data_IF_711042787256
#
_entry.id   IF_711042787256
#
_cell.length_a   1.000
_cell.length_b   1.000
_cell.length_c   1.000
_cell.angle_alpha   90.00
_cell.angle_beta   90.00
_cell.angle_gamma   90.00
#
_symmetry.space_group_name_H-M   'P 1'
#
loop_
_entity.id
_entity.type
_entity.pdbx_description
1 polymer ?
#
# COMPACT_ATOMS: atom_id res chain seq x y z
N UNK A 1 -1.64 -20.30 28.81
CA UNK A 1 -0.10 -21.05 29.51
C UNK A 1 0.66 -21.72 28.32
N UNK A 2 0.76 -22.30 27.92
CA UNK A 2 1.43 -22.98 27.47
C UNK A 2 1.82 -22.98 26.11
N UNK A 3 0.13 -22.24 24.84
CA UNK A 3 0.30 -21.94 23.86
C UNK A 3 0.95 -20.35 23.36
N UNK A 4 0.89 -19.59 24.15
CA UNK A 4 1.51 -18.28 24.06
C UNK A 4 3.28 -18.42 24.34
N UNK A 5 3.50 -19.28 25.21
CA UNK A 5 4.93 -18.87 25.93
C UNK A 5 5.53 -19.72 24.78
N UNK A 6 4.89 -20.84 23.41
CA UNK A 6 5.49 -21.46 22.40
C UNK A 6 5.56 -20.24 21.48
N UNK A 7 4.37 -18.99 21.35
CA UNK A 7 4.20 -18.35 20.11
C UNK A 7 4.99 -16.70 20.45
N UNK A 8 5.49 -17.33 21.70
CA UNK A 8 6.65 -15.73 21.74
C UNK A 8 7.93 -16.88 21.53
N UNK A 9 8.46 -17.67 22.32
CA UNK A 9 9.60 -18.34 21.49
C UNK A 9 9.97 -18.50 20.34
N UNK A 10 8.41 -18.94 19.12
CA UNK A 10 8.68 -19.27 17.99
C UNK A 10 9.13 -17.51 17.31
N UNK A 11 8.37 -16.29 17.84
CA UNK A 11 9.00 -15.01 16.87
C UNK A 11 10.24 -14.53 17.86
N UNK A 12 10.80 -15.09 19.15
CA UNK A 12 12.37 -15.23 19.09
C UNK A 12 13.04 -15.48 18.59
N UNK A 13 13.08 -16.66 17.76
CA UNK A 13 13.88 -17.42 16.66
C UNK A 13 13.70 -16.49 15.89
N UNK A 14 12.12 -16.30 15.14
CA UNK A 14 12.26 -15.55 13.67
C UNK A 14 13.36 -14.27 13.93
N UNK A 15 12.74 -13.67 14.46
CA UNK A 15 13.64 -12.04 15.16
C UNK A 15 15.32 -12.54 14.88
N UNK A 16 15.41 -13.97 15.70
CA UNK A 16 16.81 -13.63 15.63
C UNK A 16 17.91 -14.10 14.52
N UNK A 17 16.71 -15.07 13.39
CA UNK A 17 17.35 -15.56 12.19
C UNK A 17 17.08 -13.95 10.90
N UNK A 18 16.14 -13.07 11.51
CA UNK A 18 16.31 -12.39 10.55
C UNK A 18 17.69 -11.14 10.90
N UNK A 19 18.31 -11.35 11.72
CA UNK A 19 19.83 -10.67 11.76
C UNK A 19 20.43 -11.10 10.62
N UNK A 20 21.14 -10.19 10.22
CA UNK A 20 22.09 -9.98 9.32
C UNK A 20 23.08 -10.86 9.69
N UNK A 21 23.33 -11.98 9.13
CA UNK A 21 24.69 -12.69 8.85
C UNK A 21 26.40 -11.48 9.48
N UNK A 22 26.97 -11.26 9.91
CA UNK A 22 28.08 -10.31 9.84
C UNK A 22 28.82 -10.57 8.86
N UNK A 23 28.60 -9.42 7.69
CA UNK A 23 29.04 -9.47 6.57
C UNK A 23 30.17 -7.95 6.59
N UNK A 24 31.27 -8.56 6.18
CA UNK A 24 32.33 -7.82 6.03
C UNK A 24 32.18 -6.34 5.27
N UNK A 25 31.34 -5.39 5.64
CA UNK A 25 31.47 -4.23 4.80
C UNK A 25 31.16 -3.12 5.69
N UNK A 26 32.62 -2.22 6.22
CA UNK A 26 32.29 -0.57 6.02
C UNK A 26 31.24 -0.26 7.06
N UNK A 27 32.26 1.02 8.22
CA UNK A 27 31.69 1.58 9.65
C UNK A 27 30.49 2.19 10.03
N UNK A 28 29.72 2.28 8.68
CA UNK A 28 28.69 3.40 8.45
C UNK A 28 27.72 2.51 8.48
N UNK A 29 27.48 1.46 7.67
CA UNK A 29 25.63 0.64 7.54
C UNK A 29 25.78 -0.35 8.75
N UNK A 30 26.68 -0.36 9.48
CA UNK A 30 26.58 -1.56 10.68
C UNK A 30 26.23 -0.94 11.90
N UNK A 31 26.10 0.62 11.96
CA UNK A 31 25.52 1.14 12.90
C UNK A 31 24.46 1.45 12.67
N UNK A 32 23.90 1.58 11.41
CA UNK A 32 22.49 1.58 11.77
C UNK A 32 21.62 -0.11 11.22
N UNK A 33 22.07 -0.94 11.18
CA UNK A 33 21.55 -2.05 11.50
C UNK A 33 21.82 -2.67 13.06
N UNK A 34 22.89 -2.38 13.79
CA UNK A 34 23.03 -2.86 14.82
C UNK A 34 21.88 -1.77 15.78
N UNK A 35 21.55 -0.22 15.35
CA UNK A 35 20.47 0.27 16.19
C UNK A 35 19.03 -0.54 15.74
N UNK A 36 18.81 -0.71 14.50
CA UNK A 36 17.86 -1.57 14.43
C UNK A 36 17.25 -2.85 14.98
N UNK A 37 18.54 -3.62 14.89
CA UNK A 37 17.96 -4.93 15.56
C UNK A 37 18.15 -4.68 17.16
N UNK A 38 19.11 -3.47 17.62
CA UNK A 38 18.50 -3.56 19.07
C UNK A 38 17.23 -2.74 19.46
N UNK A 39 16.83 -2.00 18.73
CA UNK A 39 15.30 -1.62 18.71
C UNK A 39 14.15 -2.67 18.68
N UNK A 40 14.70 -3.92 17.55
CA UNK A 40 13.43 -4.98 17.38
C UNK A 40 13.94 -5.90 18.65
N UNK A 41 14.91 -6.21 19.55
CA UNK A 41 15.23 -7.05 20.39
C UNK A 41 14.25 -6.16 21.90
N UNK A 42 14.52 -4.81 22.57
CA UNK A 42 13.85 -4.19 23.01
C UNK A 42 12.52 -4.05 22.65
N UNK A 43 11.84 -4.19 21.47
CA UNK A 43 10.42 -4.20 21.76
C UNK A 43 10.32 -5.64 21.73
N UNK A 44 11.06 -7.06 21.03
CA UNK A 44 10.15 -8.60 21.49
C UNK A 44 10.31 -8.36 22.99
N UNK A 45 11.39 -8.09 23.87
CA UNK A 45 11.36 -8.04 24.97
C UNK A 45 10.27 -7.19 26.33
N UNK A 46 9.94 -6.32 25.53
CA UNK A 46 8.54 -5.66 26.21
C UNK A 46 7.60 -6.38 25.86
N UNK A 47 7.69 -6.65 24.90
CA UNK A 47 6.04 -7.88 24.43
C UNK A 47 6.04 -9.27 24.88
N UNK A 48 7.09 -9.95 25.48
CA UNK A 48 7.48 -10.65 26.17
C UNK A 48 6.94 -10.74 27.36
N UNK A 49 7.65 -9.89 28.46
CA UNK A 49 7.10 -9.51 29.31
C UNK A 49 5.59 -9.22 29.58
N UNK A 50 4.81 -8.24 28.48
CA UNK A 50 3.57 -8.07 29.07
C UNK A 50 2.89 -10.16 29.01
N UNK A 51 2.98 -10.59 27.70
CA UNK A 51 2.82 -11.80 27.76
C UNK A 51 2.66 -12.59 28.95
N UNK A 52 4.05 -12.52 29.95
CA UNK A 52 4.34 -13.34 30.92
C UNK A 52 3.48 -12.60 32.05
N UNK A 53 3.72 -11.64 32.32
CA UNK A 53 2.69 -10.94 33.63
C UNK A 53 0.76 -11.26 33.10
N UNK A 54 0.46 -11.12 31.42
CA UNK A 54 -1.12 -11.93 31.40
C UNK A 54 -1.13 -13.24 31.97
N UNK A 55 0.20 -13.99 31.80
CA UNK A 55 -0.14 -15.67 31.91
C UNK A 55 0.08 -15.38 33.76
N UNK A 56 0.93 -14.83 34.40
CA UNK A 56 1.02 -14.91 36.12
C UNK A 56 -0.25 -13.99 36.63
N UNK A 57 -1.03 -13.51 35.81
CA UNK A 57 -2.85 -12.90 36.32
C UNK A 57 -3.65 -14.12 36.45
N UNK A 58 -3.35 -14.67 35.41
CA UNK A 58 -4.41 -15.78 34.86
C UNK A 58 -4.08 -17.18 35.69
N UNK A 59 -2.85 -17.05 36.18
CA UNK A 59 -2.85 -17.81 36.91
C UNK A 59 -2.72 -17.84 38.43
N UNK A 60 -3.48 -16.40 39.03
CA UNK A 60 -3.69 -16.38 40.53
C UNK A 60 -2.06 -16.19 40.88
N UNK A 61 -1.38 -15.56 39.91
CA UNK A 61 0.02 -15.44 40.49
C UNK A 61 0.98 -13.71 40.53
N UNK A 62 -0.07 -12.84 41.00
CA UNK A 62 -0.12 -11.09 40.80
C UNK A 62 0.90 -10.69 41.30
N UNK A 63 1.57 -10.88 42.39
CA UNK A 63 3.21 -11.08 42.52
C UNK A 63 3.93 -11.03 41.29
N UNK A 64 3.88 -11.83 41.06
CA UNK A 64 5.03 -12.52 39.74
C UNK A 64 4.49 -11.44 38.58
N UNK A 65 3.44 -11.11 38.25
CA UNK A 65 2.95 -10.17 37.23
C UNK A 65 3.16 -8.64 38.08
N UNK A 66 3.32 -8.21 38.61
CA UNK A 66 3.77 -7.02 39.73
C UNK A 66 5.14 -6.70 39.53
N UNK A 67 5.97 -7.97 39.93
CA UNK A 67 7.75 -8.12 39.51
C UNK A 67 7.87 -7.76 37.93
N UNK A 68 7.39 -8.31 37.36
CA UNK A 68 7.28 -8.07 36.04
C UNK A 68 7.28 -6.74 35.14
N UNK A 69 6.22 -6.13 35.67
CA UNK A 69 5.98 -4.71 35.15
C UNK A 69 6.81 -3.30 35.84
N UNK A 70 7.09 -4.11 37.05
CA UNK A 70 7.51 -2.58 38.02
C UNK A 70 9.33 -2.74 37.22
N UNK A 71 9.73 -3.69 36.67
CA UNK A 71 11.17 -3.72 36.30
C UNK A 71 11.70 -2.93 35.25
N UNK A 72 10.51 -2.78 34.00
CA UNK A 72 10.91 -1.82 33.03
C UNK A 72 9.71 -1.17 32.19
N UNK A 73 9.94 -0.27 32.00
CA UNK A 73 8.44 0.57 30.88
C UNK A 73 8.01 -0.20 30.26
N UNK A 74 6.86 -0.53 29.97
CA UNK A 74 5.72 -1.19 29.70
C UNK A 74 5.19 -0.52 28.02
N UNK A 75 5.16 -1.31 27.15
CA UNK A 75 4.47 -0.73 25.76
C UNK A 75 3.36 0.04 26.36
N UNK A 76 2.87 0.98 25.55
CA UNK A 76 1.91 1.82 25.47
C UNK A 76 0.60 1.22 24.68
N UNK A 77 -0.48 0.99 24.98
CA UNK A 77 -1.64 0.18 23.87
C UNK A 77 -2.56 -0.52 24.89
N UNK A 78 -3.88 -0.90 24.08
CA UNK A 78 -5.21 -2.11 24.82
C UNK A 78 -4.83 -2.89 25.42
N UNK A 79 -3.43 -3.91 25.05
CA UNK A 79 -2.87 -5.13 25.56
C UNK A 79 -2.58 -4.74 27.01
N UNK A 80 -2.08 -3.64 27.06
CA UNK A 80 -1.49 -2.88 28.48
C UNK A 80 -2.68 -2.42 29.16
N UNK A 81 -3.42 -1.76 29.05
CA UNK A 81 -4.93 -1.49 29.58
C UNK A 81 -5.64 -2.39 30.17
N UNK A 82 -5.66 -3.42 29.54
CA UNK A 82 -6.73 -4.77 29.84
C UNK A 82 -5.81 -5.68 30.68
N UNK A 83 -4.39 -5.41 30.51
CA UNK A 83 -3.40 -6.38 31.83
C UNK A 83 -3.09 -5.36 32.85
N UNK A 84 -3.29 -4.09 33.33
CA UNK A 84 -3.37 -3.76 34.22
C UNK A 84 -5.02 -3.75 34.92
N UNK A 85 -5.71 -3.61 34.00
CA UNK A 85 -7.15 -3.80 34.66
C UNK A 85 -7.43 -5.17 35.38
N UNK A 86 -6.82 -6.33 34.59
CA UNK A 86 -7.17 -7.42 35.43
C UNK A 86 -6.45 -7.84 36.51
N UNK A 87 -4.81 -7.11 36.48
CA UNK A 87 -4.21 -7.00 37.60
C UNK A 87 -4.75 -6.29 38.90
N UNK A 88 -5.25 -5.03 38.76
CA UNK A 88 -6.15 -4.23 39.70
C UNK A 88 -7.02 -5.24 40.55
N UNK A 89 -7.69 -5.89 39.41
CA UNK A 89 -8.68 -7.05 39.95
C UNK A 89 -8.40 -8.17 40.56
N UNK A 90 -7.39 -8.29 40.55
CA UNK A 90 -6.58 -9.45 40.96
C UNK A 90 -5.46 -9.26 42.08
N UNK A 91 -5.49 -8.63 42.08
CA UNK A 91 -3.83 -8.08 43.91
C UNK A 91 -5.21 -7.40 44.48
N UNK A 92 -4.95 -8.01 45.89
CA UNK A 92 -5.34 -7.50 46.63
C UNK A 92 -5.54 -6.17 47.15
N UNK A 93 -6.19 -5.67 48.13
CA UNK A 93 -6.53 -4.41 48.30
C UNK A 93 -5.02 -3.23 48.59
N UNK A 94 -4.33 -4.20 49.99
CA UNK A 94 -3.39 -3.84 50.24
C UNK A 94 -2.16 -3.53 49.57
N UNK A 95 -2.07 -3.96 48.12
CA UNK A 95 -1.27 -4.44 47.26
C UNK A 95 -1.43 -3.47 46.12
N UNK A 96 -2.95 -2.79 45.92
CA UNK A 96 -3.38 -1.70 44.79
C UNK A 96 -2.61 -1.06 44.17
N UNK A 97 -2.00 -0.15 45.33
CA UNK A 97 -0.92 1.18 45.35
C UNK A 97 0.55 0.59 44.39
N UNK A 98 0.53 -0.73 43.98
CA UNK A 98 1.84 -1.28 43.81
C UNK A 98 1.41 -1.44 41.79
N UNK A 99 -0.27 -1.94 41.71
CA UNK A 99 -0.50 -1.53 39.83
C UNK A 99 -0.44 -0.28 39.72
N UNK A 100 0.47 -0.09 38.45
CA UNK A 100 0.75 1.42 37.78
C UNK A 100 -0.49 1.83 37.54
N UNK A 101 -0.74 3.37 37.12
CA UNK A 101 -1.97 3.79 37.03
C UNK A 101 -2.60 3.55 35.79
N UNK A 102 -3.53 3.22 35.22
CA UNK A 102 -4.29 3.13 34.18
C UNK A 102 -4.64 4.39 33.61
N UNK A 103 -4.76 5.49 33.83
CA UNK A 103 -5.00 6.64 33.50
C UNK A 103 -4.57 6.86 31.82
N UNK A 104 -3.43 6.88 32.37
CA UNK A 104 -2.52 7.43 31.44
C UNK A 104 -1.82 6.77 30.01
N UNK A 105 -2.62 5.08 30.16
CA UNK A 105 -2.62 4.65 28.96
C UNK A 105 -3.99 4.33 28.23
N UNK A 106 -4.63 4.95 29.00
CA UNK A 106 -6.27 5.15 28.74
C UNK A 106 -6.20 6.02 27.52
N UNK A 107 -5.61 7.64 27.89
CA UNK A 107 -5.59 8.59 27.60
C UNK A 107 -4.83 8.50 26.27
N UNK A 108 -3.70 7.47 26.28
CA UNK A 108 -3.01 8.04 24.68
C UNK A 108 -3.40 6.48 24.08
N UNK A 109 -3.65 5.66 24.33
CA UNK A 109 -5.10 4.65 23.53
C UNK A 109 -5.72 5.20 22.74
N UNK A 110 -6.44 6.09 23.83
CA UNK A 110 -7.61 6.60 22.87
C UNK A 110 -7.21 8.22 22.02
N UNK A 111 -6.63 8.46 22.24
CA UNK A 111 -5.64 9.32 21.28
C UNK A 111 -4.74 9.09 20.41
N UNK A 112 -4.04 7.81 20.13
CA UNK A 112 -3.67 6.69 19.15
C UNK A 112 -5.23 6.27 18.23
N UNK A 113 -6.43 5.89 18.75
CA UNK A 113 -7.36 5.43 18.10
C UNK A 113 -7.95 6.52 16.87
N UNK A 114 -8.21 8.29 17.69
CA UNK A 114 -8.36 8.88 17.59
C UNK A 114 -8.17 9.66 15.92
N UNK A 115 -6.38 9.78 16.37
CA UNK A 115 -5.89 9.91 15.04
C UNK A 115 -5.32 9.20 14.27
N UNK A 116 -5.51 7.76 14.55
CA UNK A 116 -5.50 7.20 13.37
C UNK A 116 -7.40 6.64 12.61
N UNK A 117 -8.38 7.05 13.32
CA UNK A 117 -9.14 7.08 12.61
C UNK A 117 -9.47 8.58 12.15
N UNK A 118 -8.99 9.65 12.95
CA UNK A 118 -8.36 10.60 11.71
C UNK A 118 -7.89 11.03 10.56
N UNK A 119 -6.46 9.89 10.58
CA UNK A 119 -5.77 9.81 9.08
C UNK A 119 -6.92 8.57 8.22
N UNK A 120 -7.68 8.15 8.95
CA UNK A 120 -8.34 7.20 7.98
C UNK A 120 -9.27 7.61 7.06
N UNK A 121 -9.95 9.35 8.10
CA UNK A 121 -11.25 9.53 6.70
C UNK A 121 -10.89 10.11 5.64
N UNK A 122 -9.41 10.81 5.43
CA UNK A 122 -8.96 11.69 4.54
C UNK A 122 -8.55 10.16 3.08
N UNK A 123 -8.43 8.83 3.47
CA UNK A 123 -8.31 7.62 2.98
C UNK A 123 -9.86 6.80 2.70
N UNK A 124 -10.36 6.94 3.52
CA UNK A 124 -12.50 6.71 3.60
C UNK A 124 -13.09 7.72 2.42
N UNK A 125 -13.19 9.02 2.61
CA UNK A 125 -13.48 10.13 1.99
C UNK A 125 -13.52 9.75 0.34
N UNK A 126 -14.12 9.75 -0.34
CA UNK A 126 -13.90 9.91 -2.06
C UNK A 126 -13.62 11.72 -1.93
N UNK A 127 -12.59 11.61 -1.89
CA UNK A 127 -12.36 13.22 -2.52
C UNK A 127 -12.99 13.98 -3.52
N UNK A 128 -13.91 15.46 -2.41
CA UNK A 128 -14.84 15.58 -3.69
C UNK A 128 -14.44 16.10 -5.07
N UNK A 129 -15.20 15.40 -5.97
CA UNK A 129 -14.68 15.49 -7.19
C UNK A 129 -14.66 16.24 -7.82
N UNK A 130 -13.47 17.32 -7.76
CA UNK A 130 -12.95 19.01 -8.02
C UNK A 130 -13.05 18.68 -9.29
N UNK A 131 -13.74 19.89 -9.85
CA UNK A 131 -14.00 20.25 -11.36
C UNK A 131 -12.19 20.25 -12.34
N UNK A 132 -11.37 19.64 -11.67
CA UNK A 132 -10.10 19.41 -12.61
C UNK A 132 -10.70 18.31 -13.46
N UNK A 133 -11.70 19.00 -14.48
CA UNK A 133 -11.95 18.14 -15.52
C UNK A 133 -10.79 18.17 -16.48
N UNK A 134 -10.55 16.81 -17.05
CA UNK A 134 -9.53 16.89 -18.11
C UNK A 134 -7.72 16.74 -17.22
N UNK A 135 -7.35 16.05 -16.68
CA UNK A 135 -6.07 15.96 -16.82
C UNK A 135 -5.46 14.99 -18.19
N UNK A 136 -5.06 15.90 -18.90
CA UNK A 136 -4.69 15.71 -20.61
C UNK A 136 -4.36 14.77 -21.22
N UNK A 137 -5.82 13.66 -21.12
CA UNK A 137 -5.81 12.28 -21.86
C UNK A 137 -4.72 12.70 -23.16
N UNK A 138 -4.95 13.81 -24.01
CA UNK A 138 -4.18 14.29 -25.54
C UNK A 138 -2.80 14.26 -25.18
N UNK A 139 -2.51 14.56 -23.76
CA UNK A 139 -0.92 14.86 -23.50
C UNK A 139 -0.45 13.45 -22.89
N UNK A 140 -1.38 12.89 -22.55
CA UNK A 140 -0.57 11.36 -22.39
C UNK A 140 -0.31 10.11 -23.42
N UNK A 141 -0.93 10.47 -24.68
CA UNK A 141 -0.79 9.56 -25.77
C UNK A 141 0.60 9.86 -26.45
N UNK A 142 0.87 8.99 -26.97
CA UNK A 142 2.14 8.97 -27.55
C UNK A 142 1.38 8.96 -29.28
N UNK A 143 2.24 10.41 -29.66
CA UNK A 143 1.16 10.57 -31.27
C UNK A 143 1.47 9.56 -31.90
N UNK A 144 0.37 8.72 -32.06
CA UNK A 144 0.32 7.22 -33.06
C UNK A 144 -0.14 7.91 -34.70
N UNK A 145 -1.37 8.45 -34.26
CA UNK A 145 -1.25 8.97 -35.85
C UNK A 145 -0.27 9.92 -36.64
N UNK A 146 0.51 10.24 -35.86
CA UNK A 146 1.90 10.98 -36.40
C UNK A 146 2.46 9.81 -36.69
N UNK A 147 2.91 9.08 -36.41
CA UNK A 147 3.52 7.76 -36.41
C UNK A 147 2.92 6.95 -37.66
N UNK A 148 1.79 6.79 -37.87
CA UNK A 148 1.51 5.70 -38.94
C UNK A 148 1.45 6.84 -40.29
N UNK A 149 1.52 7.93 -40.48
CA UNK A 149 1.25 8.52 -42.13
C UNK A 149 3.05 9.13 -41.84
N UNK A 150 4.09 8.47 -41.15
CA UNK A 150 5.56 8.38 -41.56
C UNK A 150 5.90 6.85 -41.55
N UNK A 151 4.96 6.15 -42.14
CA UNK A 151 5.69 4.80 -41.91
C UNK A 151 6.33 4.34 -43.58
N UNK A 152 7.67 4.65 -43.53
CA UNK A 152 8.60 4.10 -44.23
C UNK A 152 10.27 4.01 -43.71
N UNK A 153 10.23 3.93 -41.95
CA UNK A 153 11.80 3.56 -41.50
C UNK A 153 11.06 3.75 -40.02
N UNK A 154 10.31 2.45 -39.62
CA UNK A 154 10.52 2.01 -38.39
C UNK A 154 10.68 0.13 -38.55
N UNK A 155 11.05 -0.15 -39.30
CA UNK A 155 12.02 -1.53 -39.14
C UNK A 155 12.94 -1.13 -38.83
N UNK A 156 13.50 -1.36 -37.25
CA UNK A 156 14.93 -1.28 -36.42
C UNK A 156 14.95 -0.31 -35.97
N UNK A 157 14.43 -0.18 -34.48
CA UNK A 157 15.40 0.42 -33.47
C UNK A 157 14.76 -0.76 -32.01
N UNK A 158 15.74 -2.08 -32.30
CA UNK A 158 15.58 -2.48 -30.82
C UNK A 158 17.40 -1.53 -30.68
N UNK A 159 17.84 -1.23 -29.49
CA UNK A 159 18.84 -1.06 -28.65
C UNK A 159 19.33 -0.36 -27.79
N UNK A 160 19.21 0.93 -27.64
CA UNK A 160 19.40 1.83 -26.84
C UNK A 160 18.28 3.33 -26.76
N UNK A 161 18.13 3.45 -25.76
CA UNK A 161 16.64 4.17 -25.22
C UNK A 161 15.49 4.16 -25.53
N UNK A 162 14.71 3.86 -24.74
CA UNK A 162 13.55 3.42 -25.04
C UNK A 162 12.99 5.32 -25.11
N UNK A 163 11.38 4.41 -26.22
CA UNK A 163 10.60 6.06 -26.56
C UNK A 163 10.32 6.48 -25.36
N UNK A 164 10.20 7.97 -26.11
CA UNK A 164 9.99 9.01 -24.34
C UNK A 164 8.44 8.60 -24.04
N UNK A 165 8.90 9.01 -22.86
CA UNK A 165 8.09 8.07 -21.77
C UNK A 165 6.67 9.34 -21.80
N UNK A 166 5.12 9.26 -22.38
CA UNK A 166 4.53 10.13 -22.06
C UNK A 166 3.77 9.84 -20.26
N UNK A 167 4.22 10.87 -19.64
CA UNK A 167 3.65 10.80 -18.36
C UNK A 167 2.36 10.26 -18.41
N UNK A 168 1.92 9.41 -17.54
CA UNK A 168 0.27 8.99 -17.58
C UNK A 168 0.25 7.43 -17.88
N UNK A 169 0.83 6.90 -19.08
CA UNK A 169 0.44 5.63 -19.99
C UNK A 169 1.51 4.81 -20.12
N UNK A 170 1.34 3.86 -19.69
CA UNK A 170 2.25 2.59 -20.25
C UNK A 170 1.91 1.30 -20.68
N UNK A 171 2.48 0.37 -21.99
CA UNK A 171 1.79 -0.08 -22.37
C UNK A 171 3.12 -1.68 -22.36
N UNK A 172 2.81 -2.85 -21.85
CA UNK A 172 4.01 -3.74 -22.24
C UNK A 172 3.57 -4.62 -22.42
N UNK A 173 4.46 -5.64 -23.38
CA UNK A 173 3.78 -7.01 -23.92
C UNK A 173 4.69 -7.82 -22.73
N UNK A 174 3.85 -9.19 -22.60
CA UNK A 174 4.11 -9.66 -21.71
C UNK A 174 4.29 -10.85 -23.05
N UNK A 175 5.63 -12.06 -22.18
CA UNK A 175 5.80 -13.52 -23.12
C UNK A 175 4.81 -14.19 -23.36
N UNK A 176 3.79 -14.42 -22.96
CA UNK A 176 2.65 -15.17 -22.84
C UNK A 176 1.56 -14.69 -23.97
N UNK A 177 1.74 -13.32 -25.09
CA UNK A 177 1.09 -12.42 -25.54
C UNK A 177 -0.08 -11.62 -25.51
N UNK A 178 0.07 -11.53 -23.71
CA UNK A 178 -1.23 -10.64 -23.27
C UNK A 178 -0.19 -9.37 -22.88
N UNK A 179 -1.05 -8.04 -22.50
CA UNK A 179 -0.07 -7.18 -22.98
C UNK A 179 -0.83 -5.84 -21.49
N UNK A 180 0.01 -5.70 -20.66
CA UNK A 180 0.12 -4.94 -19.34
C UNK A 180 -0.47 -3.44 -20.11
N UNK A 181 -1.40 -2.84 -19.72
CA UNK A 181 -1.64 -1.64 -20.02
C UNK A 181 -1.92 -0.87 -18.40
N UNK A 182 -1.52 0.68 -18.20
CA UNK A 182 -1.16 1.31 -17.18
C UNK A 182 -1.14 2.78 -17.05
N UNK A 183 -2.36 3.28 -16.23
CA UNK A 183 -2.23 4.40 -16.05
C UNK A 183 -2.10 5.13 -14.90
N UNK A 184 -0.98 6.19 -14.69
CA UNK A 184 -1.14 6.97 -13.72
C UNK A 184 -1.36 8.34 -13.65
N UNK A 185 -2.61 8.74 -12.74
CA UNK A 185 -3.35 9.60 -12.43
C UNK A 185 -3.13 10.69 -11.53
N UNK A 186 -2.74 11.80 -11.59
CA UNK A 186 -2.57 12.70 -10.44
C UNK A 186 -4.07 13.26 -10.22
N UNK A 187 -5.08 12.72 -10.57
CA UNK A 187 -6.75 13.00 -10.44
C UNK A 187 -7.31 12.60 -8.65
N UNK A 188 -7.99 13.16 -8.31
CA UNK A 188 -8.84 12.73 -7.24
C UNK A 188 -9.75 11.64 -7.13
N UNK A 189 -10.05 11.46 -8.75
CA UNK A 189 -10.82 10.17 -8.78
C UNK A 189 -10.45 8.74 -9.63
N UNK A 190 -10.82 7.86 -8.73
CA UNK A 190 -9.94 6.69 -9.06
C UNK A 190 -10.97 6.15 -10.50
N UNK A 191 -12.40 6.50 -10.38
CA UNK A 191 -13.04 6.01 -11.81
C UNK A 191 -12.42 6.33 -12.76
N UNK A 192 -12.00 7.45 -12.71
CA UNK A 192 -11.45 8.49 -14.22
C UNK A 192 -10.26 7.69 -14.54
N UNK A 193 -9.58 7.42 -13.65
CA UNK A 193 -8.18 6.67 -14.15
C UNK A 193 -8.67 5.55 -14.55
N UNK A 194 -9.20 4.37 -14.07
CA UNK A 194 -10.11 3.34 -14.35
C UNK A 194 -10.28 3.16 -15.67
N UNK A 195 -11.53 4.12 -16.30
CA UNK A 195 -12.16 4.37 -17.63
C UNK A 195 -11.27 4.79 -19.03
N UNK A 196 -10.01 5.94 -18.35
CA UNK A 196 -9.14 5.93 -18.79
C UNK A 196 -8.11 4.83 -19.75
N UNK A 197 -7.76 4.02 -17.75
CA UNK A 197 -6.69 2.90 -18.40
C UNK A 197 -7.79 1.76 -19.38
N UNK A 198 -9.05 1.90 -19.38
CA UNK A 198 -9.84 0.77 -20.31
C UNK A 198 -9.99 1.61 -21.68
N UNK A 199 -9.95 2.62 -22.03
CA UNK A 199 -10.11 3.01 -23.24
C UNK A 199 -8.40 2.98 -23.69
N UNK A 200 -7.61 3.14 -22.98
CA UNK A 200 -6.13 2.99 -23.67
C UNK A 200 -6.20 1.18 -23.95
N UNK A 201 -6.55 0.32 -22.96
CA UNK A 201 -6.21 -0.81 -23.58
C UNK A 201 -7.26 -1.62 -24.61
N UNK A 202 -8.34 -0.71 -24.76
CA UNK A 202 -9.40 -1.21 -26.02
C UNK A 202 -8.86 -0.32 -27.31
N UNK A 203 -7.68 0.93 -27.16
CA UNK A 203 -6.70 1.42 -28.05
C UNK A 203 -5.50 0.15 -29.01
N UNK A 204 -4.75 -0.10 -27.48
CA UNK A 204 -3.77 -1.39 -27.35
C UNK A 204 -4.46 -2.42 -28.35
N UNK A 205 -5.62 -2.98 -27.91
CA UNK A 205 -6.12 -4.30 -28.96
C UNK A 205 -6.54 -3.43 -30.23
N UNK A 206 -7.08 -2.39 -30.55
CA UNK A 206 -7.27 -2.35 -31.94
C UNK A 206 -5.62 -1.85 -32.56
N UNK A 207 -5.01 -1.22 -32.34
CA UNK A 207 -3.46 -1.41 -32.42
C UNK A 207 -2.80 -2.64 -33.03
N UNK A 208 -3.30 -3.35 -32.26
CA UNK A 208 -2.73 -5.36 -32.32
C UNK A 208 -3.39 -5.73 -33.47
N UNK A 209 -4.31 -5.06 -34.25
CA UNK A 209 -4.96 -5.41 -35.54
C UNK A 209 -6.22 -6.78 -34.51
N UNK A 210 -6.21 -6.10 -33.60
CA UNK A 210 -7.71 -6.75 -32.88
C UNK A 210 -9.02 -6.66 -32.42
N UNK A 211 -10.18 -6.72 -32.96
CA UNK A 211 -11.61 -5.80 -32.81
C UNK A 211 -11.98 -5.91 -31.51
N UNK A 212 -11.27 -7.04 -30.33
CA UNK A 212 -11.96 -7.34 -29.05
C UNK A 212 -10.28 -7.79 -27.89
N UNK A 213 -10.86 -7.51 -26.46
CA UNK A 213 -9.93 -7.92 -25.56
C UNK A 213 -10.26 -8.29 -25.03
N UNK A 214 -9.88 -9.48 -23.88
CA UNK A 214 -10.10 -10.45 -22.34
C UNK A 214 -9.70 -9.36 -21.37
N UNK A 215 -9.57 -9.06 -20.94
CA UNK A 215 -9.24 -8.24 -19.23
C UNK A 215 -8.74 -10.09 -18.87
N UNK A 216 -7.27 -10.24 -18.27
CA UNK A 216 -7.22 -11.39 -17.90
C UNK A 216 -6.68 -10.63 -15.90
N UNK A 217 -5.80 -9.56 -16.04
CA UNK A 217 -5.81 -9.31 -14.70
C UNK A 217 -5.84 -7.85 -14.43
N UNK A 218 -6.65 -7.59 -13.18
CA UNK A 218 -7.00 -6.01 -13.03
C UNK A 218 -6.23 -5.86 -11.89
N UNK A 219 -5.86 -4.62 -11.55
CA UNK A 219 -4.83 -3.81 -10.02
C UNK A 219 -5.38 -2.30 -10.19
N UNK A 220 -5.91 -1.99 -8.79
CA UNK A 220 -5.73 -0.97 -8.25
C UNK A 220 -5.21 -0.24 -7.48
N UNK A 221 -4.83 0.74 -7.51
CA UNK A 221 -3.55 1.58 -6.19
C UNK A 221 -3.85 2.75 -5.83
N UNK A 222 -4.02 3.28 -4.83
CA UNK A 222 -3.69 4.42 -4.46
C UNK A 222 -2.71 5.18 -3.85
N UNK A 223 -2.41 6.30 -4.68
CA UNK A 223 -1.07 7.05 -4.39
C UNK A 223 -0.81 7.53 -3.30
N UNK A 224 -0.16 7.62 -2.53
CA UNK A 224 0.71 8.92 -1.29
C UNK A 224 2.15 9.30 -1.29
N UNK A 225 2.17 10.60 -1.13
CA UNK A 225 3.37 10.81 -0.76
C UNK A 225 3.53 10.48 0.19
N UNK A 226 4.59 9.90 0.92
CA UNK A 226 4.69 9.74 2.02
C UNK A 226 6.29 10.58 2.36
N UNK A 227 6.26 11.43 3.56
CA UNK A 227 7.56 12.41 4.07
C UNK A 227 7.72 11.30 5.31
N UNK A 228 8.88 11.00 5.44
CA UNK A 228 9.58 10.32 6.31
C UNK A 228 10.86 11.44 7.02
N UNK A 229 11.21 11.35 8.77
CA UNK A 229 12.14 12.25 9.02
C UNK A 229 12.57 10.87 10.13
N UNK A 230 13.88 10.78 9.99
CA UNK A 230 14.63 9.63 10.43
C UNK A 230 14.10 8.13 10.93
N UNK A 231 13.76 7.80 9.62
CA UNK A 231 12.92 6.63 8.88
C UNK A 231 11.64 6.16 9.64
N UNK A 232 11.07 7.00 10.39
CA UNK A 232 9.87 7.66 10.82
C UNK A 232 8.65 8.60 9.62
N UNK A 233 7.62 7.63 8.97
CA UNK A 233 6.73 8.53 8.69
C UNK A 233 5.89 9.40 9.49
N UNK A 234 6.24 10.94 8.99
CA UNK A 234 5.63 12.21 9.61
C UNK A 234 4.17 12.96 8.54
N UNK A 235 4.23 12.25 7.63
CA UNK A 235 3.52 12.69 7.13
C UNK A 235 2.74 11.69 5.61
N UNK A 236 1.92 11.92 5.09
CA UNK A 236 1.04 11.21 4.03
C UNK A 236 0.75 11.86 3.61
N UNK A 237 0.28 12.41 2.13
CA UNK A 237 -0.38 13.35 1.46
C UNK A 237 -1.10 12.33 0.40
N UNK A 238 -2.22 12.03 -0.37
CA UNK A 238 -2.78 11.30 -1.00
C UNK A 238 -1.92 12.32 -2.46
N UNK A 239 -1.71 11.68 -3.41
CA UNK A 239 -1.32 12.02 -4.94
C UNK A 239 -2.05 11.66 -6.07
N UNK A 240 -2.58 10.59 -5.63
CA UNK A 240 -3.35 10.30 -6.98
C UNK A 240 -4.02 8.88 -7.27
N UNK A 241 -4.03 8.48 -8.10
CA UNK A 241 -4.43 6.96 -8.65
C UNK A 241 -3.66 5.83 -9.18
N UNK A 242 -3.23 4.86 -9.59
CA UNK A 242 -2.77 3.99 -10.60
C UNK A 242 -3.31 2.51 -10.87
N UNK A 243 -4.02 2.23 -12.46
CA UNK A 243 -4.81 1.31 -12.52
C UNK A 243 -3.95 0.87 -13.82
N UNK A 244 -4.25 -1.07 -13.29
CA UNK A 244 -3.03 -1.27 -14.23
C UNK A 244 -4.30 -2.85 -14.90
N UNK A 245 -4.17 -2.76 -15.96
CA UNK A 245 -4.85 -3.95 -16.60
C UNK A 245 -3.70 -4.98 -17.59
N UNK A 246 -3.97 -5.67 -17.44
CA UNK A 246 -3.69 -7.27 -18.24
C UNK A 246 -4.52 -8.11 -19.34
N UNK A 247 -4.22 -7.88 -20.33
CA UNK A 247 -5.25 -8.12 -21.72
C UNK A 247 -4.54 -8.83 -22.44
N UNK A 248 -5.84 -9.56 -22.96
CA UNK A 248 -5.09 -10.37 -24.02
C UNK A 248 -6.00 -10.11 -25.56
N UNK A 249 -5.44 -9.60 -26.57
CA UNK A 249 -6.30 -8.71 -27.97
C UNK A 249 -6.52 -10.26 -28.28
N UNK A 250 -8.10 -10.36 -28.58
CA UNK A 250 -8.58 -11.76 -29.72
C UNK A 250 -9.78 -11.13 -30.62
N UNK A 251 -10.05 -12.31 -31.54
CA UNK A 251 -10.60 -12.62 -32.83
C UNK A 251 -11.96 -12.01 -32.20
N UNK A 252 -12.75 -11.58 -33.73
CA UNK A 252 -14.03 -11.25 -33.47
C UNK A 252 -14.72 -12.52 -32.82
N UNK A 253 -15.91 -12.63 -31.87
CA UNK A 253 -16.68 -13.50 -30.87
C UNK A 253 -16.09 -14.62 -30.03
N UNK A 254 -14.65 -14.00 -30.24
CA UNK A 254 -14.05 -15.49 -29.48
C UNK A 254 -14.37 -14.61 -27.64
N UNK A 255 -14.33 -15.99 -27.09
CA UNK A 255 -14.79 -15.87 -25.61
C UNK A 255 -16.16 -14.65 -25.51
N UNK A 256 -17.38 -15.00 -25.97
CA UNK A 256 -18.17 -13.69 -26.16
C UNK A 256 -18.77 -13.14 -24.88
N UNK A 257 -18.47 -14.49 -23.26
CA UNK A 257 -18.96 -13.92 -22.05
C UNK A 257 -18.03 -13.24 -21.43
N UNK A 258 -16.92 -12.54 -22.20
CA UNK A 258 -15.70 -11.49 -21.49
C UNK A 258 -14.90 -10.68 -22.49
N UNK A 259 -15.34 -11.33 -23.77
CA UNK A 259 -14.32 -10.20 -24.74
C UNK A 259 -15.36 -8.71 -24.36
N UNK A 260 -13.82 -7.93 -24.78
CA UNK A 260 -14.97 -6.25 -24.57
C UNK A 260 -14.63 -6.10 -26.26
N UNK A 261 -15.55 -5.78 -26.75
CA UNK A 261 -15.52 -5.14 -28.55
C UNK A 261 -14.51 -3.65 -27.98
N UNK A 262 -13.71 -3.73 -28.86
CA UNK A 262 -12.46 -3.01 -28.18
C UNK A 262 -13.29 -1.60 -29.54
N UNK A 263 -13.93 -1.15 -30.44
CA UNK A 263 -14.60 0.33 -31.64
C UNK A 263 -15.46 0.92 -30.35
N UNK A 264 -16.53 -0.38 -29.46
CA UNK A 264 -17.56 0.19 -28.70
C UNK A 264 -17.11 0.62 -27.20
N UNK A 265 -15.83 0.59 -26.50
CA UNK A 265 -15.60 0.82 -25.72
C UNK A 265 -14.29 2.49 -25.86
N UNK A 266 -13.54 2.27 -27.46
CA UNK A 266 -13.55 3.60 -27.58
C UNK A 266 -14.83 4.80 -28.44
N UNK A 267 -15.84 4.16 -28.61
CA UNK A 267 -16.72 4.84 -29.34
C UNK A 267 -17.22 5.38 -27.87
N UNK A 268 -17.51 4.62 -26.96
CA UNK A 268 -18.01 4.99 -25.55
C UNK A 268 -17.58 6.31 -24.93
N UNK A 269 -16.01 5.85 -24.40
CA UNK A 269 -15.38 6.58 -23.54
C UNK A 269 -14.69 7.89 -24.51
N UNK A 270 -14.21 7.71 -25.90
CA UNK A 270 -13.36 8.39 -26.02
C UNK A 270 -14.32 9.79 -26.48
N UNK A 271 -14.95 9.74 -27.11
CA UNK A 271 -15.71 11.55 -26.83
C UNK A 271 -15.56 12.33 -25.43
N UNK A 272 -15.97 11.68 -24.08
CA UNK A 272 -14.99 11.95 -22.75
C UNK A 272 -14.01 12.58 -22.51
N UNK A 273 -12.87 11.69 -23.24
CA UNK A 273 -11.79 11.72 -23.19
C UNK A 273 -10.60 12.91 -24.42
N UNK A 274 -11.07 12.74 -25.29
CA UNK A 274 -10.77 13.11 -26.68
C UNK A 274 -11.33 14.60 -27.16
N UNK A 275 -12.24 14.97 -26.73
CA UNK A 275 -12.74 16.44 -27.04
C UNK A 275 -11.61 17.24 -26.67
N UNK A 276 -11.54 18.30 -27.55
CA UNK A 276 -10.56 19.70 -27.17
C UNK A 276 -11.76 20.40 -26.82
N UNK A 277 -11.23 21.36 -25.83
CA UNK A 277 -12.51 22.57 -25.11
C UNK A 277 -12.19 23.33 -26.66
N UNK A 278 -13.79 24.02 -26.91
CA UNK A 278 -13.34 25.20 -27.69
C UNK A 278 -12.67 26.19 -27.03
N UNK A 279 -12.09 27.24 -27.36
CA UNK A 279 -11.29 28.16 -27.20
C UNK A 279 -12.21 28.73 -26.51
N UNK A 280 -11.95 29.06 -25.06
CA UNK A 280 -12.63 30.30 -24.51
C UNK A 280 -12.15 31.43 -25.34
N UNK A 281 -13.19 32.25 -25.82
CA UNK A 281 -13.06 33.40 -26.76
C UNK A 281 -13.34 34.66 -25.38
#
# INVERSE_FOLDING_TARGET
>A
AAGARRDLADVRAHVAGMRPAALDAKPAGIRVADALSTGLDKFVEARARQVEARIAVAEKRPSDAIAALIAAPMPRGAATVELLGALKAAVPAKDAALVPDLAPFQTETANGRRDALTAAVPMALIAPETPRAVVDYSRSRPNIVGALLGGALSMGTSLLGGISRTDGFRSTDNPDGTIKVEFIGNTPSAMLVQEMTLLRAAEVARAAGKPAFVITARQEYSRSLVQTQYGRQISSTPTGFKSELTIRPVDAGAEPQRALDAAAVIDALGPLYYGEKPKAT
#
